data_IF_158840452025
#
_entry.id   IF_158840452025
#
_cell.length_a   1.000
_cell.length_b   1.000
_cell.length_c   1.000
_cell.angle_alpha   90.00
_cell.angle_beta   90.00
_cell.angle_gamma   90.00
#
_symmetry.space_group_name_H-M   'P 1'
#
loop_
_entity.id
_entity.type
_entity.pdbx_description
1 polymer ?
#
# COMPACT_ATOMS: atom_id res chain seq x y z
N UNK A 1 30.40 -7.97 34.09
CA UNK A 1 29.13 -7.01 33.27
C UNK A 1 28.82 -7.17 31.75
N UNK A 2 28.10 -8.47 31.92
CA UNK A 2 27.82 -8.49 30.61
C UNK A 2 26.28 -7.63 29.71
N UNK A 3 26.88 -6.34 28.67
CA UNK A 3 26.26 -6.04 28.24
C UNK A 3 25.09 -6.62 27.49
N UNK A 4 23.77 -6.55 27.75
CA UNK A 4 22.68 -6.70 26.76
C UNK A 4 22.65 -5.86 25.43
N UNK A 5 23.05 -6.06 23.93
CA UNK A 5 22.94 -5.48 23.21
C UNK A 5 21.56 -5.63 22.42
N UNK A 6 20.67 -4.78 22.75
CA UNK A 6 19.02 -5.00 22.44
C UNK A 6 18.80 -4.26 21.27
N UNK A 7 19.21 -5.28 19.95
CA UNK A 7 18.83 -4.53 18.19
C UNK A 7 17.34 -4.44 18.20
N UNK A 8 16.97 -3.62 18.58
CA UNK A 8 15.72 -3.16 18.17
C UNK A 8 15.38 -3.56 16.88
N UNK A 9 14.85 -4.55 16.20
CA UNK A 9 14.03 -4.46 14.64
C UNK A 9 13.54 -3.59 14.68
N UNK A 10 13.44 -2.72 14.05
CA UNK A 10 12.60 -1.43 14.14
C UNK A 10 11.54 -2.15 12.79
N UNK A 11 10.34 -2.39 13.83
CA UNK A 11 9.18 -3.28 12.80
C UNK A 11 8.45 -1.69 12.32
N UNK A 12 8.40 -1.66 10.85
CA UNK A 12 7.60 -0.88 10.26
C UNK A 12 5.94 -0.45 10.92
N UNK A 13 5.72 1.14 11.05
CA UNK A 13 4.44 1.39 12.05
C UNK A 13 3.11 0.97 11.15
N UNK A 14 2.27 0.18 11.80
CA UNK A 14 0.92 -0.28 11.57
C UNK A 14 0.28 1.13 11.16
N UNK A 15 -0.68 1.35 9.76
CA UNK A 15 -1.38 2.55 9.53
C UNK A 15 -2.64 2.69 10.34
N UNK A 16 -2.34 3.89 10.87
CA UNK A 16 -3.87 4.59 11.88
C UNK A 16 -5.21 4.05 11.50
N UNK A 17 -5.61 4.25 9.86
CA UNK A 17 -6.79 3.30 9.87
C UNK A 17 -6.57 2.84 8.15
N UNK A 18 -7.01 1.67 7.93
CA UNK A 18 -7.64 1.65 6.57
C UNK A 18 -8.57 1.39 5.68
N UNK A 19 -9.00 2.18 4.85
CA UNK A 19 -9.56 2.51 3.80
C UNK A 19 -9.77 1.39 2.48
N UNK A 20 -10.75 0.79 2.29
CA UNK A 20 -11.01 0.23 1.18
C UNK A 20 -11.25 1.20 -0.12
N UNK A 21 -10.48 1.04 -1.35
CA UNK A 21 -11.14 1.91 -2.36
C UNK A 21 -12.22 1.55 -3.06
N UNK A 22 -13.08 0.37 -2.88
CA UNK A 22 -13.93 0.13 -3.15
C UNK A 22 -15.00 -0.86 -2.60
N UNK A 23 -16.24 -0.26 -2.20
CA UNK A 23 -17.00 -0.93 -1.32
C UNK A 23 -17.41 -1.92 -1.49
N UNK A 24 -17.50 -2.88 -2.61
CA UNK A 24 -17.56 -4.15 -3.11
C UNK A 24 -16.50 -4.67 -3.57
N UNK A 25 -16.10 -5.87 -4.81
CA UNK A 25 -15.20 -6.16 -5.44
C UNK A 25 -14.84 -4.75 -6.49
N UNK A 26 -13.62 -4.78 -6.37
CA UNK A 26 -12.94 -3.71 -7.18
C UNK A 26 -13.50 -4.25 -9.27
N UNK A 27 -13.90 -3.33 -9.93
CA UNK A 27 -14.30 -3.52 -11.21
C UNK A 27 -13.50 -4.32 -11.98
N UNK A 28 -14.20 -5.63 -12.23
CA UNK A 28 -13.36 -6.61 -12.68
C UNK A 28 -13.05 -7.76 -12.09
N UNK A 29 -13.03 -7.52 -10.51
CA UNK A 29 -12.70 -8.64 -9.98
C UNK A 29 -13.83 -9.45 -9.72
N UNK A 30 -13.62 -10.73 -8.96
CA UNK A 30 -14.61 -11.94 -8.95
C UNK A 30 -13.55 -12.36 -7.02
N UNK A 31 -12.79 -11.41 -6.77
CA UNK A 31 -12.23 -12.20 -5.15
C UNK A 31 -11.93 -10.71 -4.35
N UNK A 32 -11.35 -10.81 -3.36
CA UNK A 32 -11.43 -9.24 -2.29
C UNK A 32 -10.35 -9.54 -0.93
N UNK A 33 -9.04 -10.05 -2.02
CA UNK A 33 -8.28 -10.38 -1.09
C UNK A 33 -6.74 -9.49 -0.70
N UNK A 34 -7.16 -8.72 0.48
CA UNK A 34 -5.50 -8.27 0.54
C UNK A 34 -4.15 -8.60 0.25
N UNK A 35 -3.89 -9.66 -0.84
CA UNK A 35 -3.32 -10.16 -1.00
C UNK A 35 -2.18 -11.12 -0.63
N UNK A 36 -0.73 -11.60 -1.15
CA UNK A 36 0.34 -12.81 -0.48
C UNK A 36 1.56 -11.84 -0.28
N UNK A 37 2.19 -11.93 1.31
CA UNK A 37 3.37 -11.51 1.52
C UNK A 37 4.50 -12.70 0.46
N UNK A 38 5.56 -11.66 -0.28
CA UNK A 38 6.76 -12.74 -0.68
C UNK A 38 7.39 -12.68 0.11
N UNK A 39 7.99 -14.20 -0.07
CA UNK A 39 9.46 -14.27 0.69
C UNK A 39 10.32 -13.71 0.59
N UNK A 40 10.99 -12.54 2.09
CA UNK A 40 11.97 -12.06 2.02
C UNK A 40 13.08 -12.21 1.16
N UNK A 41 13.77 -11.37 0.47
CA UNK A 41 15.19 -11.51 0.16
C UNK A 41 16.38 -11.64 0.67
N UNK A 42 17.24 -12.80 0.53
CA UNK A 42 18.39 -12.79 1.83
C UNK A 42 19.47 -11.74 1.84
N UNK A 43 19.47 -10.80 0.37
CA UNK A 43 20.90 -9.84 0.46
C UNK A 43 19.94 -8.27 0.48
N UNK A 44 18.80 -8.59 0.73
CA UNK A 44 17.97 -7.13 1.46
C UNK A 44 17.99 -6.49 2.98
N UNK A 45 19.04 -5.46 3.40
CA UNK A 45 19.21 -4.91 4.37
C UNK A 45 19.38 -3.39 4.40
N UNK A 46 17.87 -2.47 4.70
CA UNK A 46 16.67 -3.69 5.74
C UNK A 46 16.06 -4.15 4.33
N UNK A 47 15.31 -5.66 5.18
CA UNK A 47 14.24 -6.48 4.31
C UNK A 47 12.93 -5.45 3.63
N UNK A 48 12.43 -5.75 2.58
CA UNK A 48 11.53 -4.84 2.19
C UNK A 48 9.91 -6.01 2.39
N UNK A 49 8.98 -5.72 2.62
CA UNK A 49 7.72 -6.42 2.40
C UNK A 49 6.84 -5.83 1.21
N UNK A 50 6.86 -7.41 0.80
CA UNK A 50 6.23 -7.24 -0.74
C UNK A 50 4.81 -7.84 -0.57
N UNK A 51 3.86 -7.47 -1.13
CA UNK A 51 2.68 -8.01 -1.13
C UNK A 51 2.03 -8.33 -2.65
N UNK A 52 1.78 -9.52 -3.31
CA UNK A 52 1.42 -9.47 -4.64
C UNK A 52 -0.24 -10.26 -4.66
N UNK A 53 -0.91 -10.03 -6.04
CA UNK A 53 -1.92 -11.12 -5.83
C UNK A 53 -3.23 -10.43 -5.35
N UNK A 54 -3.12 -8.78 -4.86
CA UNK A 54 -3.94 -7.87 -4.56
C UNK A 54 -4.98 -7.77 -5.42
N UNK A 55 -6.22 -8.36 -4.53
CA UNK A 55 -8.06 -7.74 -5.48
C UNK A 55 -8.63 -7.08 -4.75
N UNK A 56 -8.22 -7.02 -3.43
CA UNK A 56 -9.08 -5.88 -2.43
C UNK A 56 -7.71 -4.67 -2.24
N UNK A 57 -8.03 -3.49 -3.55
CA UNK A 57 -6.95 -2.67 -2.99
C UNK A 57 -7.60 -1.75 -1.90
N UNK A 58 -6.30 -0.69 -1.41
CA UNK A 58 -6.45 -0.26 -0.03
C UNK A 58 -5.80 0.75 0.41
N UNK A 59 -6.59 1.70 0.86
CA UNK A 59 -5.79 3.32 1.31
C UNK A 59 -5.35 2.66 2.39
N UNK A 60 -3.88 3.06 3.04
CA UNK A 60 -3.76 2.88 5.01
C UNK A 60 -2.90 4.37 5.11
N UNK A 61 -3.79 4.71 6.15
CA UNK A 61 -3.69 6.03 6.41
C UNK A 61 -2.57 6.39 7.71
N UNK A 62 -1.60 7.21 7.00
CA UNK A 62 -0.39 7.82 8.56
C UNK A 62 -0.75 8.69 8.45
N UNK A 63 -1.27 9.35 9.86
CA UNK A 63 -1.31 10.74 10.25
C UNK A 63 -0.27 10.73 11.19
N UNK A 64 0.30 12.52 11.00
CA UNK A 64 1.36 13.34 11.91
C UNK A 64 0.74 13.28 13.28
N UNK A 65 1.80 13.26 14.08
CA UNK A 65 1.73 13.33 15.64
C UNK A 65 0.30 14.78 15.70
N UNK A 66 -0.20 13.99 16.64
CA UNK A 66 -1.44 15.50 17.45
C UNK A 66 -0.71 16.39 17.19
N UNK A 67 -1.13 17.95 16.67
CA UNK A 67 -0.42 19.19 16.94
C UNK A 67 0.38 19.51 15.67
N UNK A 68 1.66 18.26 15.23
CA UNK A 68 1.83 18.76 14.12
C UNK A 68 1.32 18.47 12.72
N UNK A 69 0.05 18.55 12.49
CA UNK A 69 -0.93 18.70 11.45
C UNK A 69 -1.06 19.61 10.64
N UNK A 70 -0.32 19.75 9.44
CA UNK A 70 0.05 21.11 8.74
C UNK A 70 -0.99 21.05 7.61
N UNK A 71 -2.11 20.70 7.28
CA UNK A 71 -3.22 20.53 6.46
C UNK A 71 -2.61 19.72 4.55
N UNK A 72 -1.49 19.33 4.95
CA UNK A 72 -0.86 18.52 3.82
C UNK A 72 -1.35 17.46 3.50
N UNK A 73 -1.54 16.69 2.60
CA UNK A 73 -1.71 15.55 2.38
C UNK A 73 -0.95 14.76 1.35
N UNK A 74 -0.38 13.89 0.78
CA UNK A 74 0.59 12.85 0.13
C UNK A 74 0.00 11.60 -0.22
N UNK A 75 -0.35 10.88 -1.02
CA UNK A 75 -0.66 9.46 -1.85
C UNK A 75 0.63 8.99 -2.49
N UNK A 76 1.01 8.03 -1.24
CA UNK A 76 2.35 7.60 -1.98
C UNK A 76 1.76 6.27 -3.18
N UNK A 77 2.25 5.68 -3.94
CA UNK A 77 2.14 4.55 -4.36
C UNK A 77 3.40 3.71 -5.03
N UNK A 78 3.22 3.04 -3.43
CA UNK A 78 4.57 2.04 -3.85
C UNK A 78 5.29 0.98 -5.31
N UNK A 79 6.36 1.26 -5.68
CA UNK A 79 6.60 0.18 -7.16
C UNK A 79 6.20 -1.14 -6.69
N UNK A 80 7.18 -1.87 -7.84
CA UNK A 80 6.92 -3.23 -8.32
C UNK A 80 6.55 -3.86 -9.44
N UNK A 81 6.52 -2.65 -10.21
CA UNK A 81 6.29 -2.95 -11.73
C UNK A 81 4.64 -3.78 -11.82
N UNK A 82 3.66 -3.48 -10.80
CA UNK A 82 2.38 -4.21 -10.69
C UNK A 82 2.14 -5.68 -10.16
N UNK A 83 3.80 -6.17 -10.52
CA UNK A 83 3.82 -7.25 -9.81
C UNK A 83 3.52 -7.52 -8.58
N UNK A 84 3.54 -6.69 -7.29
CA UNK A 84 3.45 -6.53 -6.48
C UNK A 84 3.34 -4.79 -5.74
N UNK A 85 3.37 -4.79 -4.24
CA UNK A 85 3.75 -3.38 -3.76
C UNK A 85 4.65 -3.46 -2.70
N UNK A 86 5.69 -2.74 -2.81
CA UNK A 86 6.70 -2.63 -1.69
C UNK A 86 6.24 -1.71 -0.13
N UNK A 87 5.80 -2.90 0.40
CA UNK A 87 4.62 -1.73 1.69
C UNK A 87 5.15 -1.70 2.53
N UNK A 88 6.31 -1.50 3.03
CA UNK A 88 7.52 -0.82 4.11
C UNK A 88 8.43 0.63 3.57
N UNK A 89 9.22 -0.52 2.79
CA UNK A 89 10.42 0.42 2.57
C UNK A 89 9.55 1.77 1.69
N UNK A 90 9.20 1.72 0.29
CA UNK A 90 8.18 2.17 -0.52
C UNK A 90 7.38 3.30 0.01
N UNK A 91 6.29 2.66 1.65
CA UNK A 91 5.32 2.66 1.75
C UNK A 91 5.59 2.89 3.43
N UNK A 92 5.14 2.84 4.01
CA UNK A 92 5.05 3.08 5.61
C UNK A 92 6.46 3.96 6.31
N UNK A 93 7.56 3.45 5.66
CA UNK A 93 8.88 4.46 5.59
C UNK A 93 8.40 5.40 5.49
N UNK A 94 7.83 5.75 4.06
CA UNK A 94 8.44 7.20 3.32
C UNK A 94 6.63 7.48 4.42
N UNK A 95 5.81 7.16 4.66
CA UNK A 95 4.28 7.78 5.33
C UNK A 95 4.99 8.45 7.04
N UNK A 96 5.84 7.64 7.49
CA UNK A 96 6.53 7.99 8.75
C UNK A 96 7.55 9.35 8.39
N UNK A 97 8.11 9.31 7.66
CA UNK A 97 9.15 10.09 6.97
C UNK A 97 8.16 11.32 7.18
N UNK A 98 6.94 11.82 6.49
CA UNK A 98 6.37 12.75 5.57
C UNK A 98 5.41 12.82 6.76
N UNK A 99 5.14 12.15 7.51
CA UNK A 99 4.70 12.75 9.04
C UNK A 99 5.34 13.24 10.39
N UNK A 100 6.87 12.77 10.38
CA UNK A 100 7.47 13.57 11.06
C UNK A 100 7.44 14.99 10.22
N UNK A 101 7.07 15.38 9.46
CA UNK A 101 7.09 16.84 8.49
C UNK A 101 5.97 17.44 8.45
N UNK A 102 4.61 17.01 9.45
CA UNK A 102 3.60 17.43 9.73
C UNK A 102 2.54 16.69 8.42
N UNK A 103 2.95 16.14 7.53
CA UNK A 103 2.36 15.62 6.32
C UNK A 103 1.23 14.38 6.85
N UNK A 104 0.09 14.55 5.88
CA UNK A 104 -0.80 12.98 6.25
C UNK A 104 -0.50 12.23 5.14
N UNK A 105 -0.25 11.06 5.27
CA UNK A 105 0.42 9.95 4.03
C UNK A 105 -0.85 8.88 4.00
N UNK A 106 -1.46 8.94 2.69
CA UNK A 106 -2.16 7.84 2.68
C UNK A 106 -0.80 6.94 1.48
N UNK A 107 -0.85 5.35 2.22
CA UNK A 107 -0.05 4.57 0.94
C UNK A 107 -1.28 3.69 0.64
N UNK A 108 -0.87 3.61 -1.14
CA UNK A 108 -1.82 3.03 -1.70
C UNK A 108 -1.61 1.35 -2.37
N UNK A 109 -2.50 0.36 -1.22
CA UNK A 109 -2.06 -1.16 -1.50
C UNK A 109 -3.03 -1.13 -2.85
N UNK A 110 -2.49 -1.08 -4.10
CA UNK A 110 -3.23 -1.08 -5.32
C UNK A 110 -3.28 -2.87 -6.06
N UNK A 111 -3.99 -3.04 -7.07
CA UNK A 111 -4.51 -4.44 -7.58
C UNK A 111 -2.86 -4.78 -8.09
N UNK A 112 -2.25 -5.80 -8.13
CA UNK A 112 -1.65 -6.75 -8.64
C UNK A 112 -1.33 -7.33 -9.48
N UNK A 113 -0.46 -8.06 -10.39
CA UNK A 113 -1.10 -9.05 -11.36
C UNK A 113 -1.46 -10.63 -10.52
N UNK A 114 -2.23 -11.55 -11.08
CA UNK A 114 -2.75 -12.75 -10.23
C UNK A 114 -2.05 -13.61 -11.26
N UNK A 115 -1.70 -14.98 -10.50
CA UNK A 115 -1.53 -15.89 -11.10
C UNK A 115 -2.09 -16.48 -12.05
N UNK A 116 -2.13 -17.09 -13.22
CA UNK A 116 -2.51 -17.91 -14.29
C UNK A 116 -3.59 -19.21 -13.54
N UNK A 117 -4.83 -19.67 -13.85
CA UNK A 117 -5.23 -18.80 -14.82
C UNK A 117 -6.38 -17.97 -14.35
N UNK A 118 -6.00 -17.51 -12.95
CA UNK A 118 -7.07 -16.57 -12.33
C UNK A 118 -7.15 -15.06 -13.16
N UNK A 119 -5.97 -14.98 -13.76
CA UNK A 119 -5.50 -13.66 -14.70
C UNK A 119 -6.41 -13.10 -15.73
N UNK A 120 -6.88 -14.02 -16.75
CA UNK A 120 -7.59 -13.59 -17.82
C UNK A 120 -8.07 -15.10 -18.65
N UNK A 121 -9.38 -15.69 -18.33
CA UNK A 121 -10.13 -16.84 -18.80
C UNK A 121 -11.17 -15.56 -19.39
N UNK A 122 -11.04 -14.48 -19.23
CA UNK A 122 -12.31 -13.85 -19.81
C UNK A 122 -11.84 -12.47 -21.27
N UNK A 123 -12.27 -12.83 -22.09
CA UNK A 123 -11.77 -11.56 -23.25
C UNK A 123 -12.00 -10.37 -23.05
N UNK A 124 -12.77 -10.49 -21.77
CA UNK A 124 -13.44 -9.01 -21.72
C UNK A 124 -13.17 -8.29 -20.76
N UNK A 125 -12.01 -8.74 -20.15
CA UNK A 125 -11.04 -7.74 -19.14
C UNK A 125 -10.29 -6.69 -19.75
N UNK A 126 -10.20 -5.49 -19.43
CA UNK A 126 -8.75 -4.63 -20.30
C UNK A 126 -7.83 -5.03 -19.59
N UNK A 127 -7.18 -4.38 -20.32
CA UNK A 127 -5.56 -4.51 -20.26
C UNK A 127 -5.01 -4.19 -18.30
N UNK A 128 -4.09 -5.28 -17.92
CA UNK A 128 -3.80 -5.59 -16.80
C UNK A 128 -3.89 -4.28 -16.01
N UNK A 129 -3.00 -3.37 -16.74
CA UNK A 129 -2.68 -1.60 -16.74
C UNK A 129 -4.00 -1.09 -16.27
N UNK A 130 -4.90 -1.60 -16.88
CA UNK A 130 -6.04 -0.41 -16.28
C UNK A 130 -6.86 -0.62 -14.81
N UNK A 131 -6.56 -1.69 -14.13
CA UNK A 131 -7.18 -2.37 -13.03
C UNK A 131 -6.13 -1.53 -12.08
N UNK A 132 -4.91 -1.31 -11.83
CA UNK A 132 -4.11 -0.13 -10.87
C UNK A 132 -4.40 0.89 -11.28
N UNK A 133 -4.56 1.62 -12.47
CA UNK A 133 -5.09 3.12 -12.78
C UNK A 133 -6.35 3.38 -12.47
N UNK A 134 -7.43 2.17 -12.63
CA UNK A 134 -8.73 2.76 -11.55
C UNK A 134 -8.39 2.52 -10.23
N UNK A 135 -7.30 2.26 -9.93
CA UNK A 135 -7.33 2.17 -8.48
C UNK A 135 -6.89 3.83 -8.14
N UNK A 136 -5.83 4.12 -8.60
CA UNK A 136 -5.33 5.48 -8.61
C UNK A 136 -6.05 6.69 -8.81
N UNK A 137 -6.33 6.18 -9.63
CA UNK A 137 -7.84 7.31 -9.85
C UNK A 137 -8.55 7.64 -8.78
N UNK A 138 -9.03 6.22 -7.93
CA UNK A 138 -10.53 6.47 -6.81
C UNK A 138 -9.75 6.80 -5.86
N UNK A 139 -8.32 6.61 -5.42
CA UNK A 139 -7.41 6.72 -4.41
C UNK A 139 -7.82 8.46 -4.86
N UNK A 140 -6.99 8.95 -5.52
CA UNK A 140 -7.01 10.42 -5.49
C UNK A 140 -8.49 11.13 -5.65
N UNK A 141 -9.66 10.59 -6.24
CA UNK A 141 -11.19 11.07 -5.31
C UNK A 141 -11.59 10.73 -4.18
N UNK A 142 -11.00 9.39 -3.40
CA UNK A 142 -11.31 9.51 -2.22
C UNK A 142 -10.68 10.41 -1.42
N UNK A 143 -9.51 10.30 -1.18
CA UNK A 143 -8.35 11.51 -0.77
C UNK A 143 -8.79 13.12 -1.11
N UNK A 144 -9.31 13.37 -2.20
CA UNK A 144 -9.93 14.60 -2.19
C UNK A 144 -11.27 14.92 -1.53
N UNK A 145 -11.72 13.95 -2.09
CA UNK A 145 -13.38 13.86 -1.29
C UNK A 145 -13.33 14.31 0.24
N UNK A 146 -12.57 13.41 1.07
CA UNK A 146 -12.02 13.55 2.55
C UNK A 146 -11.56 14.61 2.99
N UNK A 147 -10.89 15.87 1.89
CA UNK A 147 -10.30 16.77 2.31
C UNK A 147 -10.73 17.66 2.71
N UNK A 148 -10.43 18.47 4.08
CA UNK A 148 -11.39 19.39 4.79
C UNK A 148 -11.19 20.71 3.72
#
# INVERSE_FOLDING_TARGET
>A
MAGMSFSSLVEAREPDAVIDLWEQNAPGETTRETGVKLERRANENPPATRIKEITRPQLHLFQPPAGKRNGTAVLIFPGGAYNYVVADKEGSETAEWLNSLGITAFVAHYRTKQPEPRAQTDAKLPPFSERPLQDGQRAVSLVRKRAA
#
